data_IF_025682306263
#
_entry.id   IF_025682306263
#
_cell.length_a   1.000
_cell.length_b   1.000
_cell.length_c   1.000
_cell.angle_alpha   90.00
_cell.angle_beta   90.00
_cell.angle_gamma   90.00
#
_symmetry.space_group_name_H-M   'P 1'
#
loop_
_entity.id
_entity.type
_entity.pdbx_description
1 polymer ?
#
# COMPACT_ATOMS: atom_id res chain seq x y z
N UNK A 1 -33.37 -9.90 2.57
CA UNK A 1 -32.48 -10.79 3.14
C UNK A 1 -31.08 -10.13 1.76
N UNK A 2 -29.91 -9.87 2.21
CA UNK A 2 -28.95 -9.49 1.77
C UNK A 2 -28.37 -8.43 1.01
N UNK A 3 -27.44 -7.58 2.07
CA UNK A 3 -27.20 -6.35 1.73
C UNK A 3 -25.51 -6.76 1.80
N UNK A 4 -24.86 -6.74 0.83
CA UNK A 4 -23.51 -7.31 0.74
C UNK A 4 -22.96 -5.58 0.38
N UNK A 5 -22.36 -5.07 1.30
CA UNK A 5 -21.27 -3.96 1.47
C UNK A 5 -20.22 -4.38 1.33
N UNK A 6 -19.28 -5.22 0.09
CA UNK A 6 -17.34 -5.09 0.38
C UNK A 6 -17.36 -4.30 -0.59
N UNK A 7 -16.07 -3.70 -0.02
CA UNK A 7 -15.55 -2.55 -0.73
C UNK A 7 -15.09 -3.30 -1.98
N UNK A 8 -15.80 -2.93 -3.21
CA UNK A 8 -15.33 -3.55 -4.34
C UNK A 8 -14.16 -2.86 -5.19
N UNK A 9 -12.75 -3.49 -4.99
CA UNK A 9 -11.67 -3.81 -5.59
C UNK A 9 -11.61 -3.01 -7.21
N UNK A 10 -11.12 -1.71 -7.59
CA UNK A 10 -11.53 -1.49 -8.77
C UNK A 10 -10.75 -2.06 -10.18
N UNK A 11 -11.62 -2.22 -10.95
CA UNK A 11 -11.22 -2.62 -12.25
C UNK A 11 -10.04 -1.90 -12.87
N UNK A 12 -8.70 -3.05 -12.97
CA UNK A 12 -7.53 -2.77 -13.90
C UNK A 12 -8.17 -1.43 -15.04
N UNK A 13 -9.06 -2.02 -15.67
CA UNK A 13 -9.36 -1.28 -16.69
C UNK A 13 -9.70 0.19 -16.74
N UNK A 14 -10.66 0.24 -15.49
CA UNK A 14 -11.21 1.60 -15.11
C UNK A 14 -10.12 2.68 -15.01
N UNK A 15 -9.13 2.23 -13.88
CA UNK A 15 -7.81 2.64 -13.76
C UNK A 15 -6.97 3.74 -14.91
N UNK A 16 -6.85 2.55 -16.14
CA UNK A 16 -6.16 2.87 -17.25
C UNK A 16 -7.01 4.09 -17.61
N UNK A 17 -8.26 4.09 -17.91
CA UNK A 17 -9.45 5.18 -18.67
C UNK A 17 -8.58 6.43 -18.05
N UNK A 18 -8.67 6.70 -16.62
CA UNK A 18 -8.60 7.55 -16.21
C UNK A 18 -7.66 8.20 -16.14
N UNK A 19 -6.13 7.62 -16.17
CA UNK A 19 -5.03 7.78 -16.32
C UNK A 19 -4.72 8.59 -17.75
N UNK A 20 -5.45 7.78 -18.78
CA UNK A 20 -5.12 8.32 -20.02
C UNK A 20 -5.84 9.91 -20.05
N UNK A 21 -6.99 10.15 -19.83
CA UNK A 21 -7.55 11.67 -19.86
C UNK A 21 -7.17 12.59 -18.95
N UNK A 22 -5.74 11.99 -17.83
CA UNK A 22 -5.23 13.31 -17.45
C UNK A 22 -4.36 13.71 -17.63
N UNK A 23 -3.92 13.07 -18.72
CA UNK A 23 -2.72 13.26 -19.41
C UNK A 23 -2.33 13.97 -20.91
N UNK A 24 -3.69 14.69 -21.41
CA UNK A 24 -3.67 15.26 -22.30
C UNK A 24 -3.79 17.35 -22.32
N UNK A 25 -3.14 17.26 -21.24
CA UNK A 25 -2.34 18.47 -21.08
C UNK A 25 -1.09 18.71 -20.28
N UNK A 26 0.10 18.14 -20.28
CA UNK A 26 1.61 18.78 -20.56
C UNK A 26 1.99 18.33 -21.59
N UNK A 27 2.67 19.71 -22.34
CA UNK A 27 3.71 19.79 -22.93
C UNK A 27 4.76 20.28 -22.02
N UNK A 28 6.35 19.55 -23.03
CA UNK A 28 7.31 19.83 -22.82
C UNK A 28 8.04 19.55 -21.46
N UNK A 29 9.18 18.45 -20.95
CA UNK A 29 10.51 19.61 -20.71
C UNK A 29 11.03 17.70 -20.51
N UNK A 30 12.01 18.17 -21.21
CA UNK A 30 13.42 17.58 -21.80
C UNK A 30 13.80 16.06 -21.21
N UNK A 31 14.66 15.15 -21.90
CA UNK A 31 14.62 13.69 -21.77
C UNK A 31 16.30 13.03 -21.99
N UNK A 32 16.98 13.72 -21.09
CA UNK A 32 18.59 13.20 -21.35
C UNK A 32 19.54 13.54 -19.72
N UNK A 33 18.90 12.87 -18.58
CA UNK A 33 19.62 13.07 -17.63
C UNK A 33 19.50 12.01 -16.23
N UNK A 34 19.07 10.81 -16.25
CA UNK A 34 18.92 10.24 -15.74
C UNK A 34 19.14 8.38 -16.24
N UNK A 35 20.50 8.32 -16.48
CA UNK A 35 20.84 7.09 -16.02
C UNK A 35 21.70 6.61 -14.70
N UNK A 36 21.59 6.27 -14.25
CA UNK A 36 22.45 5.42 -12.91
C UNK A 36 23.07 4.61 -13.33
N UNK A 37 24.19 4.60 -12.99
CA UNK A 37 25.47 3.25 -13.07
C UNK A 37 25.61 3.13 -11.23
N UNK A 38 25.02 2.00 -10.60
CA UNK A 38 24.95 1.11 -9.64
C UNK A 38 25.47 -0.14 -9.33
N UNK A 39 26.12 -0.97 -8.78
CA UNK A 39 26.87 -2.05 -8.95
C UNK A 39 25.26 -3.19 -8.58
N UNK A 40 24.86 -3.96 -10.26
CA UNK A 40 24.25 -4.99 -9.78
C UNK A 40 24.49 -6.32 -8.80
N UNK A 41 23.45 -6.48 -8.11
CA UNK A 41 23.74 -7.88 -7.30
C UNK A 41 23.19 -8.50 -7.41
N UNK A 42 23.78 -10.14 -8.13
CA UNK A 42 23.10 -11.01 -8.77
C UNK A 42 22.22 -12.03 -8.17
N UNK A 43 21.06 -12.01 -8.31
CA UNK A 43 19.40 -13.31 -8.02
C UNK A 43 19.47 -13.90 -8.85
N UNK A 44 19.65 -15.64 -8.52
CA UNK A 44 19.24 -16.44 -9.32
C UNK A 44 18.95 -16.79 -10.52
N UNK A 45 18.12 -15.79 -10.81
CA UNK A 45 17.05 -15.72 -11.99
C UNK A 45 17.41 -13.89 -11.89
N UNK A 46 18.09 -13.44 -12.79
CA UNK A 46 18.62 -12.11 -13.08
C UNK A 46 17.01 -11.60 -13.35
N UNK A 47 16.73 -10.68 -12.81
CA UNK A 47 15.88 -9.79 -12.60
C UNK A 47 16.31 -8.83 -13.12
N UNK A 48 15.60 -7.99 -14.34
CA UNK A 48 16.92 -6.77 -15.42
C UNK A 48 16.49 -5.64 -14.51
N UNK A 49 17.65 -4.77 -14.79
CA UNK A 49 17.51 -3.22 -14.50
C UNK A 49 16.52 -2.68 -15.07
N UNK A 50 15.91 -2.85 -16.01
CA UNK A 50 14.93 -1.96 -16.98
C UNK A 50 13.98 -2.90 -17.22
N UNK A 51 12.64 -2.33 -16.49
CA UNK A 51 11.64 -3.15 -16.89
C UNK A 51 10.75 -3.01 -18.42
N UNK A 52 10.66 -4.01 -19.14
CA UNK A 52 9.47 -3.43 -20.47
C UNK A 52 8.42 -2.92 -19.76
N UNK A 53 8.16 -1.46 -20.25
CA UNK A 53 7.51 -0.65 -19.77
C UNK A 53 6.24 -0.67 -21.04
N UNK A 54 6.62 -1.68 -22.18
CA UNK A 54 5.17 -1.58 -22.86
C UNK A 54 4.37 -2.74 -22.38
N UNK A 55 5.14 -4.19 -22.26
CA UNK A 55 4.20 -5.21 -21.29
C UNK A 55 4.53 -5.42 -20.04
N UNK A 56 4.10 -4.58 -18.90
CA UNK A 56 4.18 -4.83 -17.66
C UNK A 56 4.26 -6.32 -17.50
N UNK A 57 5.49 -6.75 -16.91
CA UNK A 57 5.42 -8.65 -16.78
C UNK A 57 4.78 -8.77 -15.66
N UNK A 58 4.00 -9.65 -14.98
CA UNK A 58 3.98 -10.11 -13.52
C UNK A 58 4.97 -9.71 -12.72
N UNK A 59 4.98 -9.43 -11.72
CA UNK A 59 6.06 -9.84 -10.42
C UNK A 59 6.43 -11.30 -10.29
N UNK A 60 7.64 -11.58 -10.42
CA UNK A 60 7.93 -12.88 -10.41
C UNK A 60 7.81 -13.79 -8.86
N UNK A 61 7.00 -13.12 -7.97
CA UNK A 61 6.79 -13.64 -6.52
C UNK A 61 5.01 -13.00 -6.44
N UNK A 62 4.63 -14.16 -5.11
CA UNK A 62 3.57 -14.42 -4.65
C UNK A 62 3.29 -12.70 -3.38
N UNK A 63 1.86 -12.38 -3.79
CA UNK A 63 1.99 -11.60 -2.33
C UNK A 63 1.73 -12.32 -1.06
N UNK A 64 2.58 -11.81 0.13
CA UNK A 64 2.07 -11.83 1.11
C UNK A 64 1.36 -11.62 2.65
N UNK A 65 0.87 -10.67 2.33
CA UNK A 65 -0.03 -9.90 3.43
C UNK A 65 -1.28 -11.28 3.03
N UNK A 66 -2.13 -11.18 4.47
CA UNK A 66 -3.12 -12.69 4.63
C UNK A 66 -4.63 -11.30 4.10
N UNK A 67 -5.71 -11.96 3.71
CA UNK A 67 -6.68 -11.17 4.05
C UNK A 67 -6.91 -10.49 4.84
N UNK A 68 -7.01 -10.20 5.76
CA UNK A 68 -7.18 -9.80 7.09
C UNK A 68 -6.27 -8.65 7.13
N UNK A 69 -4.79 -8.60 7.32
CA UNK A 69 -4.10 -7.67 7.40
C UNK A 69 -3.78 -7.18 5.95
N UNK A 70 -4.21 -7.41 4.65
CA UNK A 70 -4.72 -6.54 3.92
C UNK A 70 -5.87 -5.34 3.87
N UNK A 71 -6.91 -5.90 4.35
CA UNK A 71 -8.25 -5.27 4.75
C UNK A 71 -7.21 -4.04 6.22
N UNK A 72 -6.56 -4.41 7.71
CA UNK A 72 -6.30 -3.10 8.28
C UNK A 72 -5.04 -2.61 7.30
N UNK A 73 -4.40 -2.90 6.64
CA UNK A 73 -3.47 -1.96 5.78
C UNK A 73 -4.26 -1.05 4.91
N UNK A 74 -4.81 -1.52 4.40
CA UNK A 74 -6.49 -0.37 3.23
C UNK A 74 -6.86 0.51 4.50
N UNK A 75 -7.62 0.29 5.56
CA UNK A 75 -8.15 1.31 6.82
C UNK A 75 -6.80 1.82 7.27
N UNK A 76 -5.98 1.38 7.78
CA UNK A 76 -4.85 2.24 8.45
C UNK A 76 -4.46 3.51 7.20
N UNK A 77 -4.11 2.64 5.95
CA UNK A 77 -4.01 3.46 4.83
C UNK A 77 -5.05 5.18 4.61
N UNK A 78 -6.07 4.75 4.99
CA UNK A 78 -7.08 5.96 4.60
C UNK A 78 -7.33 6.56 5.89
N UNK A 79 -7.04 6.28 6.98
CA UNK A 79 -7.42 6.54 7.80
C UNK A 79 -5.68 8.20 7.80
N UNK A 80 -4.83 7.58 7.35
CA UNK A 80 -3.42 8.38 6.94
C UNK A 80 -3.95 9.61 6.24
N UNK A 81 -3.77 8.75 4.95
CA UNK A 81 -4.53 10.07 3.75
C UNK A 81 -5.85 9.69 3.01
N UNK A 82 -6.77 10.10 4.24
CA UNK A 82 -8.35 10.31 3.70
C UNK A 82 -8.51 10.93 1.96
N UNK A 83 -9.55 10.82 1.64
CA UNK A 83 -9.93 11.42 -0.23
C UNK A 83 -10.19 12.45 0.87
N UNK A 84 -9.76 13.53 -0.13
CA UNK A 84 -10.22 14.87 0.18
C UNK A 84 -11.18 15.54 -0.93
N UNK A 85 -11.40 16.67 -1.48
CA UNK A 85 -12.31 16.43 -2.73
C UNK A 85 -12.18 16.66 -4.02
N UNK A 86 -10.20 16.75 -3.98
CA UNK A 86 -9.94 16.84 -5.35
C UNK A 86 -8.66 15.68 -5.30
N UNK A 87 -8.33 14.93 -3.99
CA UNK A 87 -8.04 13.83 -4.32
C UNK A 87 -8.27 12.25 -3.79
N UNK A 88 -8.16 11.46 -4.43
CA UNK A 88 -8.58 10.05 -4.17
C UNK A 88 -7.69 9.95 -3.12
N UNK A 89 -8.55 8.41 -1.31
CA UNK A 89 -7.69 8.28 -1.07
C UNK A 89 -6.56 7.23 -1.15
N UNK A 90 -5.33 6.99 -0.23
CA UNK A 90 -4.51 5.87 -0.09
C UNK A 90 -4.96 4.76 -1.04
N UNK A 91 -5.81 4.31 -0.54
CA UNK A 91 -6.06 3.04 -1.31
C UNK A 91 -7.21 3.45 -2.50
N UNK A 92 -8.00 4.35 -2.72
CA UNK A 92 -8.23 4.50 -4.11
C UNK A 92 -7.11 5.00 -4.97
N UNK A 93 -5.78 5.21 -4.97
CA UNK A 93 -4.47 5.15 -5.42
C UNK A 93 -3.72 3.89 -5.26
N UNK A 94 -4.54 2.44 -4.79
CA UNK A 94 -3.74 1.42 -4.60
C UNK A 94 -2.55 1.13 -3.89
N UNK A 95 -2.74 2.03 -2.73
CA UNK A 95 -1.30 2.61 -2.11
C UNK A 95 -1.10 1.23 -1.20
N UNK A 96 -2.20 0.66 -0.76
CA UNK A 96 -2.18 -1.24 -0.11
C UNK A 96 -1.40 -1.88 -1.15
N UNK A 97 -2.16 -1.82 -1.94
CA UNK A 97 -1.18 -2.80 -3.02
C UNK A 97 -0.18 -2.87 -3.61
N UNK A 98 0.52 -1.24 -3.11
CA UNK A 98 2.19 -1.34 -3.86
C UNK A 98 3.13 -1.68 -2.23
N UNK A 99 2.21 -1.31 -1.38
CA UNK A 99 2.80 -1.78 0.49
C UNK A 99 2.68 -3.36 0.29
N UNK A 100 2.11 -4.45 0.05
CA UNK A 100 2.30 -5.74 0.00
C UNK A 100 3.22 -6.10 -1.96
N UNK A 101 3.27 -5.54 -2.39
CA UNK A 101 4.29 -5.95 -3.58
C UNK A 101 5.73 -5.76 -2.91
N UNK A 102 5.93 -4.18 -2.34
CA UNK A 102 7.06 -4.29 -1.72
C UNK A 102 7.69 -5.07 -1.16
N UNK A 103 6.48 -5.19 -0.39
CA UNK A 103 7.38 -6.05 1.21
C UNK A 103 7.15 -7.93 0.75
N UNK A 104 6.55 -8.19 -0.42
CA UNK A 104 6.80 -9.80 -0.65
C UNK A 104 8.34 -9.75 -1.95
N UNK A 105 8.44 -8.70 -2.13
CA UNK A 105 9.91 -8.78 -3.03
C UNK A 105 10.99 -8.76 -2.29
N UNK A 106 11.67 -10.04 -2.89
CA UNK A 106 12.22 -11.28 -1.93
C UNK A 106 14.43 -10.41 -2.19
N UNK A 107 14.14 -8.63 -1.70
CA UNK A 107 14.86 -7.85 -2.02
C UNK A 107 15.74 -7.68 -0.95
N UNK A 108 16.96 -7.50 -0.16
CA UNK A 108 17.56 -7.02 1.04
C UNK A 108 17.08 -5.91 1.82
N UNK A 109 16.06 -4.85 0.75
CA UNK A 109 16.11 -3.52 1.54
C UNK A 109 14.43 -4.10 2.18
N UNK A 110 13.64 -4.62 0.96
CA UNK A 110 12.52 -4.90 1.14
C UNK A 110 12.16 -6.16 2.44
N UNK A 111 13.27 -7.35 2.54
CA UNK A 111 13.22 -8.07 3.54
C UNK A 111 13.35 -7.36 5.08
N UNK A 112 13.98 -6.54 5.00
CA UNK A 112 14.14 -5.43 6.37
C UNK A 112 12.97 -4.87 6.40
N UNK A 113 12.24 -4.23 5.60
CA UNK A 113 10.71 -3.49 5.93
C UNK A 113 9.68 -4.21 6.55
N UNK A 114 9.84 -5.32 4.86
CA UNK A 114 8.64 -6.55 5.68
C UNK A 114 8.59 -7.02 7.04
N UNK A 115 9.48 -7.26 7.58
CA UNK A 115 9.82 -7.28 9.22
C UNK A 115 8.44 -6.29 10.01
N UNK A 116 9.32 -5.24 9.81
CA UNK A 116 8.97 -4.49 10.52
C UNK A 116 7.29 -3.92 10.32
N UNK A 117 6.82 -3.87 8.67
CA UNK A 117 5.72 -3.76 8.52
C UNK A 117 4.36 -4.58 8.91
N UNK A 118 5.02 -5.76 8.54
CA UNK A 118 3.92 -7.00 9.21
C UNK A 118 3.71 -7.02 10.83
N UNK A 119 4.62 -7.26 11.64
CA UNK A 119 5.28 -6.90 13.00
C UNK A 119 4.07 -5.59 13.18
N UNK A 120 4.11 -4.46 12.61
CA UNK A 120 3.32 -3.36 13.04
C UNK A 120 1.84 -3.83 12.40
N UNK A 121 1.42 -4.13 11.75
CA UNK A 121 -0.05 -4.50 10.77
C UNK A 121 -0.75 -5.38 12.03
N UNK A 122 0.34 -6.58 12.55
CA UNK A 122 -0.38 -7.42 13.51
C UNK A 122 -0.50 -6.94 14.89
N UNK A 123 0.36 -5.78 15.35
CA UNK A 123 0.04 -4.97 16.40
C UNK A 123 -1.10 -3.91 16.51
N UNK A 124 -1.36 -3.46 15.80
CA UNK A 124 -2.39 -2.45 15.11
C UNK A 124 -3.99 -3.41 15.28
N UNK A 125 -3.45 -4.61 14.79
CA UNK A 125 -4.70 -5.46 14.73
C UNK A 125 -5.03 -5.98 16.47
N UNK A 126 -4.00 -6.81 16.60
CA UNK A 126 -4.00 -6.87 18.45
C UNK A 126 -4.62 -6.11 19.30
N UNK A 127 -4.08 -4.88 19.21
CA UNK A 127 -4.58 -3.63 20.37
C UNK A 127 -5.92 -3.15 19.70
N UNK A 128 -6.43 -3.36 18.79
CA UNK A 128 -7.91 -3.05 18.33
C UNK A 128 -8.56 -4.42 19.54
N UNK A 129 -8.22 -5.50 18.98
CA UNK A 129 -8.84 -6.57 19.81
C UNK A 129 -8.74 -6.25 21.42
N UNK A 130 -7.64 -6.06 21.59
CA UNK A 130 -7.69 -5.74 23.52
C UNK A 130 -8.37 -4.39 23.60
N UNK A 131 -8.21 -3.53 22.80
CA UNK A 131 -9.67 -2.56 23.52
C UNK A 131 -11.28 -2.46 23.35
N UNK A 132 -11.15 -3.16 22.36
CA UNK A 132 -12.59 -3.45 21.50
C UNK A 132 -13.36 -4.57 21.34
N UNK A 133 -12.83 -5.81 21.29
CA UNK A 133 -13.01 -6.85 20.61
C UNK A 133 -13.02 -6.73 19.26
N UNK A 134 -12.15 -6.24 18.91
CA UNK A 134 -12.73 -6.17 17.09
C UNK A 134 -11.86 -6.29 16.23
N UNK A 135 -11.43 -6.85 15.17
CA UNK A 135 -10.34 -6.00 14.10
C UNK A 135 -10.14 -4.97 14.13
N UNK A 136 -9.28 -4.49 13.86
CA UNK A 136 -9.21 -2.66 13.70
C UNK A 136 -9.82 -2.09 12.22
N UNK A 137 -10.24 -3.13 10.93
CA UNK A 137 -11.19 -2.56 9.92
C UNK A 137 -12.56 -2.64 10.59
N UNK A 138 -12.82 -3.82 11.33
CA UNK A 138 -14.31 -3.07 11.90
C UNK A 138 -14.66 -2.49 12.58
N UNK A 139 -13.88 -1.93 13.29
CA UNK A 139 -13.72 -0.32 14.37
C UNK A 139 -14.41 0.72 13.49
N UNK A 140 -15.65 1.57 14.76
CA UNK A 140 -15.76 2.51 14.15
C UNK A 140 -14.49 3.76 13.80
N UNK A 141 -14.62 4.62 13.22
CA UNK A 141 -13.92 5.89 12.84
C UNK A 141 -13.16 6.50 14.04
N UNK A 142 -14.19 6.75 15.11
CA UNK A 142 -13.59 7.35 16.44
C UNK A 142 -12.73 6.55 17.04
N UNK A 143 -13.09 5.02 17.18
CA UNK A 143 -11.88 4.13 17.58
C UNK A 143 -10.43 4.28 17.21
N UNK A 144 -10.85 3.79 15.39
CA UNK A 144 -9.29 3.76 14.87
C UNK A 144 -8.80 4.81 15.27
N UNK A 145 -9.25 6.09 15.07
CA UNK A 145 -7.99 7.55 15.30
C UNK A 145 -7.81 7.44 16.88
N UNK A 146 -8.54 7.18 17.66
CA UNK A 146 -7.95 6.93 19.29
C UNK A 146 -6.75 5.89 19.23
N UNK A 147 -6.52 4.92 18.65
CA UNK A 147 -5.67 4.19 18.65
C UNK A 147 -4.29 4.35 17.85
N UNK A 148 -4.69 5.27 16.77
CA UNK A 148 -4.15 6.06 16.03
C UNK A 148 -3.37 7.26 16.16
N UNK A 149 -4.03 8.09 17.06
CA UNK A 149 -3.17 9.24 18.12
C UNK A 149 -2.34 9.02 18.61
N UNK A 150 -2.92 7.84 19.81
CA UNK A 150 -2.12 6.97 20.72
C UNK A 150 -0.70 6.87 20.22
N UNK A 151 -0.27 7.09 18.70
CA UNK A 151 1.24 6.13 18.71
C UNK A 151 1.46 7.04 17.60
N UNK A 152 0.65 8.55 17.12
CA UNK A 152 1.14 9.18 16.31
C UNK A 152 2.28 10.02 16.27
N UNK A 153 2.66 10.72 17.76
CA UNK A 153 3.89 11.20 17.63
C UNK A 153 4.99 10.57 18.86
N UNK A 154 5.63 10.31 18.19
CA UNK A 154 6.62 9.07 19.44
C UNK A 154 6.86 9.75 20.70
N UNK A 155 7.03 11.28 21.14
CA UNK A 155 7.50 11.71 22.44
C UNK A 155 6.09 11.40 23.33
N UNK A 156 4.91 11.33 23.18
CA UNK A 156 3.52 11.37 23.86
C UNK A 156 3.12 9.52 23.42
N UNK A 157 3.82 9.19 22.67
CA UNK A 157 3.41 7.33 22.41
C UNK A 157 2.90 6.57 23.72
N UNK A 158 1.60 6.12 23.32
CA UNK A 158 1.14 4.96 24.56
C UNK A 158 1.39 3.78 24.09
N UNK A 159 2.60 3.05 24.29
CA UNK A 159 2.55 1.67 23.58
C UNK A 159 2.12 0.78 25.23
#
# INVERSE_FOLDING_TARGET
>A
MNNSNDPKRLDRRVAIKWILFASASVPFLNSNSFGQSGPSIPTPRGYGSDPNLLIPEAAPWERILTPEQFKTTTTLADIILPANGESPSASGLNVPDFIDEWISAPYPAQEKDRKTILEGIDWINAESHYRFGKAFHDLDSSQQKTICDDICYQPKAKT
#
